data_IF_457617717614
#
_entry.id   IF_457617717614
#
_cell.length_a   1.000
_cell.length_b   1.000
_cell.length_c   1.000
_cell.angle_alpha   90.00
_cell.angle_beta   90.00
_cell.angle_gamma   90.00
#
_symmetry.space_group_name_H-M   'P 1'
#
loop_
_entity.id
_entity.type
_entity.pdbx_description
1 polymer ?
#
# COMPACT_ATOMS: atom_id res chain seq x y z
N UNK A 1 -16.29 44.45 -52.68
CA UNK A 1 -15.79 44.81 -51.57
C UNK A 1 -16.49 44.12 -50.93
N UNK A 2 -15.85 43.02 -49.95
CA UNK A 2 -16.56 43.12 -48.29
C UNK A 2 -16.28 44.65 -46.92
N UNK A 3 -17.28 44.66 -46.47
CA UNK A 3 -17.13 45.43 -45.30
C UNK A 3 -15.85 45.38 -44.42
N UNK A 4 -15.62 46.60 -44.54
CA UNK A 4 -14.40 46.37 -43.67
C UNK A 4 -13.91 46.19 -42.06
N UNK A 5 -15.43 46.19 -41.60
CA UNK A 5 -15.96 45.79 -40.19
C UNK A 5 -16.12 43.81 -40.20
N UNK A 6 -16.11 43.30 -41.23
CA UNK A 6 -15.78 41.93 -41.50
C UNK A 6 -14.70 41.44 -41.99
N UNK A 7 -13.79 42.05 -42.37
CA UNK A 7 -12.20 41.62 -42.34
C UNK A 7 -11.71 41.92 -41.14
N UNK A 8 -11.86 42.91 -39.86
CA UNK A 8 -11.85 43.03 -38.55
C UNK A 8 -12.03 41.70 -37.87
N UNK A 9 -13.20 41.09 -37.86
CA UNK A 9 -13.72 40.16 -37.34
C UNK A 9 -13.20 38.52 -38.11
N UNK A 10 -12.81 38.72 -38.91
CA UNK A 10 -12.40 37.32 -39.42
C UNK A 10 -10.83 37.78 -39.23
N UNK A 11 -9.99 38.53 -38.73
CA UNK A 11 -8.79 38.70 -38.51
C UNK A 11 -8.66 38.10 -36.93
N UNK A 12 -10.08 38.69 -36.35
CA UNK A 12 -9.99 38.31 -34.43
C UNK A 12 -10.37 36.66 -34.52
N UNK A 13 -11.16 35.93 -35.27
CA UNK A 13 -11.58 34.73 -34.81
C UNK A 13 -10.30 33.45 -34.91
N UNK A 14 -9.24 33.61 -35.67
CA UNK A 14 -7.67 32.99 -36.06
C UNK A 14 -7.09 33.07 -34.10
N UNK A 15 -7.40 33.80 -33.68
CA UNK A 15 -6.43 34.50 -31.95
C UNK A 15 -7.78 33.96 -31.25
N UNK A 16 -9.25 34.06 -31.49
CA UNK A 16 -9.98 33.85 -30.34
C UNK A 16 -9.94 32.40 -29.91
N UNK A 17 -9.93 31.83 -31.39
CA UNK A 17 -9.96 30.24 -31.48
C UNK A 17 -8.61 29.55 -30.81
N UNK A 18 -7.72 30.34 -31.51
CA UNK A 18 -5.86 29.40 -30.71
C UNK A 18 -6.00 29.78 -28.92
N UNK A 19 -6.46 31.01 -28.80
CA UNK A 19 -7.13 31.01 -26.93
C UNK A 19 -8.20 29.59 -26.44
N UNK A 20 -9.07 29.60 -26.92
CA UNK A 20 -9.65 29.00 -26.50
C UNK A 20 -9.47 27.32 -26.59
N UNK A 21 -8.54 27.00 -27.45
CA UNK A 21 -7.86 25.70 -27.55
C UNK A 21 -6.84 25.94 -26.38
N UNK A 22 -6.19 26.58 -26.28
CA UNK A 22 -4.67 26.90 -25.73
C UNK A 22 -5.21 26.85 -23.91
N UNK A 23 -6.50 26.86 -24.07
CA UNK A 23 -7.44 27.18 -22.45
C UNK A 23 -7.65 25.71 -21.96
N UNK A 24 -8.42 25.21 -23.24
CA UNK A 24 -8.97 23.54 -23.37
C UNK A 24 -7.56 22.97 -23.04
N UNK A 25 -6.33 22.73 -23.71
CA UNK A 25 -5.31 22.25 -23.45
C UNK A 25 -4.81 21.88 -21.96
N UNK A 26 -4.96 23.25 -21.40
CA UNK A 26 -4.08 23.43 -20.24
C UNK A 26 -5.14 23.23 -18.79
N UNK A 27 -6.43 23.19 -19.27
CA UNK A 27 -7.54 22.28 -18.53
C UNK A 27 -7.22 20.94 -18.17
N UNK A 28 -7.24 20.09 -19.67
CA UNK A 28 -6.79 18.95 -20.12
C UNK A 28 -5.66 18.53 -19.31
N UNK A 29 -4.95 19.65 -19.67
CA UNK A 29 -3.03 18.97 -18.83
C UNK A 29 -3.66 18.70 -17.64
N UNK A 30 -4.03 19.80 -16.57
CA UNK A 30 -4.20 19.77 -15.15
C UNK A 30 -5.21 18.52 -14.64
N UNK A 31 -6.02 18.13 -15.87
CA UNK A 31 -7.38 16.94 -15.49
C UNK A 31 -6.39 15.39 -15.81
N UNK A 32 -5.24 15.86 -16.59
CA UNK A 32 -4.45 14.33 -16.99
C UNK A 32 -3.76 14.03 -15.26
N UNK A 33 -3.16 15.26 -14.85
CA UNK A 33 -2.13 15.18 -14.13
C UNK A 33 -2.85 14.61 -12.92
N UNK A 34 -4.07 15.42 -12.15
CA UNK A 34 -4.85 14.57 -11.31
C UNK A 34 -5.15 13.64 -11.62
N UNK A 35 -5.65 12.59 -12.42
CA UNK A 35 -5.84 11.56 -12.76
C UNK A 35 -4.88 10.42 -12.38
N UNK A 36 -3.38 10.88 -12.80
CA UNK A 36 -2.11 9.90 -12.70
C UNK A 36 -2.51 10.00 -11.06
N UNK A 37 -1.99 11.24 -10.71
CA UNK A 37 -1.93 10.91 -8.98
C UNK A 37 -2.90 10.28 -8.24
N UNK A 38 -3.97 10.37 -8.56
CA UNK A 38 -5.29 9.19 -7.95
C UNK A 38 -4.58 7.45 -8.76
N UNK A 39 -4.62 7.32 -9.61
CA UNK A 39 -4.76 6.35 -10.14
C UNK A 39 -3.37 5.50 -9.27
N UNK A 40 -2.18 6.10 -9.33
CA UNK A 40 -1.13 5.59 -8.53
C UNK A 40 -1.61 5.60 -6.95
N UNK A 41 -2.14 6.34 -6.06
CA UNK A 41 -2.71 6.09 -5.22
C UNK A 41 -3.48 5.11 -4.66
N UNK A 42 -4.58 4.81 -6.01
CA UNK A 42 -5.38 3.09 -6.00
C UNK A 42 -4.62 2.40 -6.04
N UNK A 43 -3.95 2.49 -6.92
CA UNK A 43 -2.96 1.49 -6.82
C UNK A 43 -2.01 0.60 -5.87
N UNK A 44 -1.10 1.92 -4.92
CA UNK A 44 -0.80 1.70 -3.86
C UNK A 44 -1.92 0.39 -3.01
N UNK A 45 -3.06 1.74 -2.60
CA UNK A 45 -3.91 1.13 -1.75
C UNK A 45 -4.51 -0.01 -1.79
N UNK A 46 -4.71 -0.62 -3.49
CA UNK A 46 -5.09 -2.00 -3.66
C UNK A 46 -3.68 -2.92 -3.12
N UNK A 47 -2.16 -2.46 -3.07
CA UNK A 47 -1.16 -3.38 -2.38
C UNK A 47 -1.43 -3.63 -0.68
N UNK A 48 -1.65 -2.35 -0.07
CA UNK A 48 -1.80 -2.28 1.69
C UNK A 48 -2.92 -3.19 1.79
N UNK A 49 -3.97 -2.87 0.95
CA UNK A 49 -5.67 -4.00 0.99
C UNK A 49 -5.34 -5.40 1.32
N UNK A 50 -4.56 -5.62 -0.12
CA UNK A 50 -4.34 -6.88 -0.01
C UNK A 50 -3.49 -7.30 1.11
N UNK A 51 -2.08 -7.02 1.61
CA UNK A 51 -1.83 -6.98 3.11
C UNK A 51 -2.30 -7.11 4.22
N UNK A 52 -3.37 -6.09 4.55
CA UNK A 52 -4.63 -5.92 5.38
C UNK A 52 -5.04 -7.04 5.18
N UNK A 53 -5.92 -7.96 4.43
CA UNK A 53 -6.96 -8.72 4.08
C UNK A 53 -6.27 -10.02 4.77
N UNK A 54 -4.55 -10.56 4.31
CA UNK A 54 -4.07 -11.35 4.81
C UNK A 54 -3.99 -11.35 6.53
N UNK A 55 -3.83 -10.33 6.46
CA UNK A 55 -3.53 -10.20 8.01
C UNK A 55 -4.55 -10.59 8.75
N UNK A 56 -6.02 -9.82 8.24
CA UNK A 56 -6.74 -10.01 9.12
C UNK A 56 -7.48 -11.35 8.92
N UNK A 57 -7.46 -11.90 8.11
CA UNK A 57 -7.81 -13.29 7.61
C UNK A 57 -7.01 -14.08 8.92
N UNK A 58 -6.07 -13.99 9.20
CA UNK A 58 -4.60 -15.04 10.21
C UNK A 58 -5.74 -14.24 11.61
N UNK A 59 -5.98 -12.82 12.16
CA UNK A 59 -6.25 -12.91 13.49
C UNK A 59 -7.70 -12.94 13.55
N UNK A 60 -8.65 -13.10 12.44
CA UNK A 60 -9.66 -13.81 12.53
C UNK A 60 -9.90 -15.25 12.64
N UNK A 61 -9.21 -16.39 12.07
CA UNK A 61 -9.24 -17.52 12.03
C UNK A 61 -8.76 -18.61 12.77
N UNK A 62 -7.12 -17.88 13.26
CA UNK A 62 -6.07 -18.20 14.10
C UNK A 62 -5.45 -19.27 13.28
N UNK A 63 -5.46 -19.17 11.81
CA UNK A 63 -4.79 -19.96 10.97
C UNK A 63 -4.35 -19.19 9.51
N UNK A 64 -3.48 -19.74 8.49
CA UNK A 64 -3.53 -19.26 6.96
C UNK A 64 -4.49 -19.67 6.51
N UNK A 65 -4.50 -19.42 5.58
CA UNK A 65 -5.06 -19.91 3.90
C UNK A 65 -4.73 -19.62 2.82
N UNK A 66 -4.56 -20.49 2.00
CA UNK A 66 -3.72 -20.50 0.57
C UNK A 66 -4.34 -19.18 -0.03
N UNK A 67 -5.36 -18.76 0.12
CA UNK A 67 -5.53 -17.25 -0.59
C UNK A 67 -5.24 -16.14 0.02
N UNK A 68 -5.18 -16.43 1.75
CA UNK A 68 -4.39 -15.31 2.40
C UNK A 68 -2.74 -14.93 1.79
N UNK A 69 -2.35 -16.47 1.55
CA UNK A 69 -0.93 -16.05 0.74
C UNK A 69 -0.80 -15.82 0.05
N UNK A 70 -1.43 -16.43 -1.12
CA UNK A 70 -1.37 -15.56 -2.46
C UNK A 70 -2.03 -14.13 -2.44
N UNK A 71 -2.95 -13.32 -1.41
CA UNK A 71 -2.88 -12.09 -1.25
C UNK A 71 -1.72 -11.75 -0.96
N UNK A 72 -0.96 -12.04 0.23
CA UNK A 72 0.28 -11.88 0.85
C UNK A 72 0.71 -11.54 -0.62
N UNK A 73 1.66 -12.59 -0.93
CA UNK A 73 2.39 -12.87 -1.95
C UNK A 73 2.52 -11.71 -3.57
N UNK A 74 1.05 -11.59 -3.84
CA UNK A 74 0.42 -10.41 -4.87
C UNK A 74 0.62 -8.74 -4.16
N UNK A 75 0.38 -8.64 -2.71
CA UNK A 75 0.89 -7.58 -2.33
C UNK A 75 2.56 -7.28 -2.35
N UNK A 76 3.60 -7.93 -2.48
CA UNK A 76 4.79 -8.68 -2.55
C UNK A 76 5.12 -7.93 -3.59
N UNK A 77 4.80 -8.61 -4.69
CA UNK A 77 5.28 -8.23 -6.12
C UNK A 77 4.95 -7.81 -6.75
N UNK A 78 3.98 -6.50 -6.09
CA UNK A 78 3.29 -5.03 -6.84
C UNK A 78 4.15 -4.24 -5.73
N UNK A 79 4.60 -4.58 -4.36
CA UNK A 79 5.37 -3.43 -3.62
C UNK A 79 6.95 -2.87 -4.21
N UNK A 80 7.52 -3.83 -4.83
CA UNK A 80 9.03 -4.03 -5.50
C UNK A 80 8.70 -2.71 -6.36
N UNK A 81 7.83 -2.46 -7.34
CA UNK A 81 7.27 -1.53 -8.10
C UNK A 81 6.78 0.25 -7.81
N UNK A 82 5.82 -0.47 -6.53
CA UNK A 82 5.05 0.86 -6.13
C UNK A 82 5.24 1.70 -5.32
N UNK A 83 6.23 1.18 -4.34
CA UNK A 83 6.76 1.64 -3.03
C UNK A 83 8.26 1.38 -2.82
N UNK A 84 9.24 0.44 -3.49
CA UNK A 84 10.54 0.26 -3.34
C UNK A 84 10.64 -0.75 -2.20
N UNK A 85 12.02 -0.68 -2.14
CA UNK A 85 13.10 -1.50 -1.09
C UNK A 85 12.49 -1.85 0.41
N UNK A 86 11.71 -0.58 0.45
CA UNK A 86 11.22 -0.38 2.34
C UNK A 86 10.09 -1.36 2.49
N UNK A 87 8.99 -1.20 1.75
CA UNK A 87 8.07 -1.94 1.66
C UNK A 87 7.91 -3.24 1.33
N UNK A 88 8.80 -3.65 0.10
CA UNK A 88 9.50 -5.03 0.21
C UNK A 88 9.63 -5.67 0.99
N UNK A 89 10.81 -5.41 1.71
CA UNK A 89 12.05 -5.82 2.72
C UNK A 89 10.68 -6.36 4.28
N UNK A 90 10.06 -5.12 4.49
CA UNK A 90 8.70 -5.40 5.21
C UNK A 90 7.54 -6.14 5.04
N UNK A 91 6.95 -6.35 3.63
CA UNK A 91 6.45 -8.02 3.15
C UNK A 91 7.22 -9.01 3.36
N UNK A 92 8.86 -8.91 2.68
CA UNK A 92 9.31 -10.23 2.95
C UNK A 92 9.50 -10.97 4.83
N UNK A 93 10.10 -9.78 5.52
CA UNK A 93 9.77 -10.47 6.93
C UNK A 93 8.19 -10.75 7.07
N UNK A 94 7.14 -10.16 6.95
CA UNK A 94 6.15 -10.08 7.30
C UNK A 94 5.40 -12.08 6.36
N UNK A 95 6.51 -11.98 5.44
CA UNK A 95 5.62 -13.83 4.81
C UNK A 95 6.29 -14.88 5.71
N UNK A 96 7.66 -14.39 5.83
CA UNK A 96 8.30 -15.27 6.82
C UNK A 96 7.41 -15.33 8.22
N UNK A 97 7.27 -14.78 8.98
CA UNK A 97 5.88 -14.59 10.01
C UNK A 97 4.99 -15.53 9.67
N UNK A 98 3.96 -15.29 8.24
CA UNK A 98 3.11 -16.02 7.82
C UNK A 98 3.25 -17.75 7.50
N UNK A 99 4.23 -17.94 6.77
CA UNK A 99 4.80 -19.06 7.05
C UNK A 99 5.21 -19.73 8.15
N UNK A 100 5.83 -19.29 9.13
CA UNK A 100 6.07 -20.09 10.33
C UNK A 100 5.01 -20.02 11.27
N UNK A 101 3.70 -19.06 10.93
CA UNK A 101 2.31 -19.12 11.59
C UNK A 101 1.84 -20.63 11.04
N UNK A 102 1.63 -20.37 9.88
CA UNK A 102 0.75 -21.78 9.06
C UNK A 102 1.69 -23.10 9.66
N UNK A 103 2.88 -22.84 9.49
CA UNK A 103 3.62 -24.41 10.11
C UNK A 103 3.56 -24.62 11.55
N UNK A 104 3.49 -23.62 12.50
CA UNK A 104 2.92 -23.67 14.20
C UNK A 104 1.93 -24.24 14.02
N UNK A 105 0.51 -23.66 13.32
CA UNK A 105 -0.74 -23.67 13.49
C UNK A 105 -1.15 -25.47 12.94
N UNK A 106 -0.15 -26.42 11.65
CA UNK A 106 -0.26 -27.41 11.23
C UNK A 106 0.01 -28.68 12.30
N UNK A 107 1.36 -28.04 13.03
CA UNK A 107 2.02 -28.76 14.20
C UNK A 107 1.47 -28.82 15.30
N UNK A 108 0.63 -27.91 15.61
CA UNK A 108 -0.36 -28.05 16.98
C UNK A 108 -1.57 -28.76 16.80
N UNK A 109 -2.28 -29.15 16.11
CA UNK A 109 -3.01 -30.19 15.44
C UNK A 109 -2.55 -31.28 15.19
N UNK A 110 -1.44 -31.67 14.92
CA UNK A 110 -0.90 -33.12 14.78
C UNK A 110 0.07 -33.80 16.06
N UNK A 111 0.39 -32.82 17.39
CA UNK A 111 1.24 -32.74 18.31
C UNK A 111 0.17 -33.02 19.81
N UNK A 112 0.71 -33.65 20.59
CA UNK A 112 0.00 -33.83 21.55
C UNK A 112 1.01 -33.69 23.01
N UNK A 113 1.03 -33.13 24.33
CA UNK A 113 1.45 -33.22 24.95
C UNK A 113 2.27 -31.92 25.33
N UNK A 114 3.79 -31.87 25.87
CA UNK A 114 4.89 -30.94 26.27
C UNK A 114 4.95 -30.35 24.73
N UNK A 115 5.11 -31.37 23.13
CA UNK A 115 5.42 -30.03 22.03
C UNK A 115 4.72 -29.49 21.51
N UNK A 116 3.29 -29.83 21.76
CA UNK A 116 2.23 -28.99 21.66
C UNK A 116 1.81 -27.77 22.54
N UNK A 117 2.43 -27.80 23.65
CA UNK A 117 2.21 -26.19 24.19
C UNK A 117 3.52 -25.67 23.59
N UNK A 118 4.34 -25.92 23.22
CA UNK A 118 5.31 -25.82 22.24
C UNK A 118 5.19 -24.83 21.26
N UNK A 119 3.93 -25.41 20.61
CA UNK A 119 3.90 -24.98 18.93
C UNK A 119 2.63 -23.92 19.88
N UNK A 120 1.99 -24.02 20.65
CA UNK A 120 0.72 -22.90 21.24
C UNK A 120 1.36 -21.51 21.77
N UNK A 121 2.44 -21.91 22.08
CA UNK A 121 3.66 -20.67 22.69
C UNK A 121 4.07 -19.76 20.92
N UNK A 122 4.72 -20.62 20.30
CA UNK A 122 5.09 -19.80 19.44
C UNK A 122 3.91 -19.25 18.44
N UNK A 123 2.47 -20.43 18.33
CA UNK A 123 1.44 -19.83 17.39
C UNK A 123 1.11 -18.13 18.07
N UNK A 124 0.97 -18.27 19.66
CA UNK A 124 0.45 -17.04 20.32
C UNK A 124 1.44 -15.98 20.03
N UNK A 125 2.77 -16.19 19.90
CA UNK A 125 3.61 -14.75 19.60
C UNK A 125 3.75 -14.40 18.29
N UNK A 126 3.42 -15.26 17.49
CA UNK A 126 3.54 -15.10 15.88
C UNK A 126 2.72 -14.34 15.36
N UNK A 127 0.83 -15.09 16.09
CA UNK A 127 -0.16 -13.82 15.59
C UNK A 127 0.05 -12.30 16.53
N UNK A 128 0.82 -12.29 17.48
CA UNK A 128 1.00 -10.99 17.97
C UNK A 128 1.76 -10.03 16.85
N UNK A 129 3.07 -10.99 16.17
CA UNK A 129 3.74 -10.18 15.53
C UNK A 129 3.00 -9.88 14.07
N UNK A 130 2.31 -10.94 13.42
CA UNK A 130 1.44 -10.26 12.50
C UNK A 130 0.52 -9.40 13.07
N UNK A 131 0.26 -9.09 13.91
CA UNK A 131 -0.80 -7.92 14.17
C UNK A 131 -0.47 -6.76 14.71
N UNK A 132 0.40 -6.81 14.41
CA UNK A 132 1.72 -5.35 14.77
C UNK A 132 2.10 -5.09 13.29
N UNK A 133 1.25 -5.45 12.20
CA UNK A 133 1.01 -4.90 11.29
C UNK A 133 0.08 -3.73 10.76
N UNK A 134 -1.08 -3.37 11.93
CA UNK A 134 -1.55 -2.60 11.98
C UNK A 134 -0.42 -1.36 12.61
N UNK A 135 0.27 -0.96 13.35
CA UNK A 135 0.62 -0.23 13.75
C UNK A 135 2.32 0.18 12.79
N UNK A 136 2.92 -1.43 12.68
CA UNK A 136 4.21 -1.10 11.64
C UNK A 136 3.90 -1.11 10.59
N UNK A 137 3.25 -1.66 9.55
CA UNK A 137 2.64 -1.58 8.32
C UNK A 137 2.37 -0.08 7.96
N UNK A 138 1.29 1.03 9.09
CA UNK A 138 0.70 2.11 8.55
C UNK A 138 2.38 3.22 8.68
N UNK A 139 3.34 2.81 9.41
CA UNK A 139 4.54 3.65 9.76
C UNK A 139 4.94 3.49 8.33
N UNK A 140 5.37 2.19 7.60
CA UNK A 140 6.33 2.24 6.39
C UNK A 140 5.30 2.44 5.56
N UNK A 141 4.06 2.23 5.32
CA UNK A 141 3.35 2.60 3.79
C UNK A 141 2.93 4.55 4.48
N UNK A 142 2.73 4.90 5.43
CA UNK A 142 1.82 6.22 5.23
C UNK A 142 3.26 7.37 4.40
N UNK A 143 4.88 7.43 4.44
CA UNK A 143 5.18 7.80 3.33
C UNK A 143 4.80 8.01 1.94
N UNK A 144 4.09 6.65 1.44
CA UNK A 144 4.03 6.72 -0.20
C UNK A 144 2.23 6.62 -0.48
N UNK A 145 1.86 6.77 0.92
CA UNK A 145 -0.06 7.02 0.51
C UNK A 145 -0.49 8.57 0.95
N UNK A 146 0.58 9.36 1.22
CA UNK A 146 0.16 10.89 1.02
C UNK A 146 -0.12 11.26 -0.17
N UNK A 147 -1.28 11.87 -0.75
CA UNK A 147 -1.60 12.42 -1.86
C UNK A 147 -0.63 13.42 -2.80
N UNK A 148 0.00 14.52 -1.59
CA UNK A 148 1.18 15.20 -2.17
C UNK A 148 2.61 14.05 -2.35
N UNK A 149 2.54 14.59 -3.34
CA UNK A 149 3.95 14.15 -4.35
C UNK A 149 5.62 15.05 -3.54
N UNK A 150 5.36 14.90 -2.62
CA UNK A 150 6.58 14.92 -2.08
C UNK A 150 7.86 14.17 -2.11
N UNK A 151 8.62 14.00 -2.79
CA UNK A 151 9.84 13.16 -3.39
C UNK A 151 10.65 13.54 -1.90
N UNK A 152 10.78 12.11 -1.31
CA UNK A 152 11.44 12.25 0.22
C UNK A 152 12.49 11.33 -0.38
N UNK A 153 13.68 12.21 -0.13
CA UNK A 153 14.70 11.18 0.21
C UNK A 153 14.65 9.55 1.00
N UNK A 154 15.08 8.81 0.73
CA UNK A 154 15.15 7.53 1.78
C UNK A 154 15.06 8.20 3.17
N UNK A 155 14.48 7.11 4.04
CA UNK A 155 13.94 7.77 5.40
C UNK A 155 15.37 6.59 6.04
N UNK A 156 16.16 8.16 6.57
CA UNK A 156 17.48 7.16 7.53
C UNK A 156 17.11 6.95 8.92
N UNK A 157 16.72 5.41 8.92
CA UNK A 157 16.45 4.70 10.27
C UNK A 157 15.46 5.21 11.01
N UNK A 158 13.94 4.61 10.56
CA UNK A 158 13.08 4.33 12.01
C UNK A 158 13.41 4.21 13.41
N UNK A 159 13.88 5.33 14.29
CA UNK A 159 14.19 5.21 15.60
C UNK A 159 12.82 4.56 16.46
N UNK A 160 13.25 3.25 16.35
CA UNK A 160 12.23 2.25 17.26
C UNK A 160 11.82 2.98 18.58
N UNK A 161 10.74 3.77 18.43
CA UNK A 161 9.57 3.96 19.61
C UNK A 161 10.04 2.36 20.38
N UNK A 162 10.19 2.85 22.31
CA UNK A 162 10.46 1.57 22.86
C UNK A 162 8.63 1.52 23.16
N UNK A 163 8.80 -0.15 23.25
CA UNK A 163 7.59 -0.90 23.29
C UNK A 163 7.01 -0.81 24.76
N UNK A 164 5.66 -0.40 25.12
CA UNK A 164 5.35 -0.63 26.46
C UNK A 164 5.42 -1.63 27.11
N UNK A 165 5.98 -1.92 28.17
CA UNK A 165 5.87 -3.27 28.94
C UNK A 165 5.07 -4.18 28.93
N UNK A 166 4.39 -5.27 28.46
CA UNK A 166 3.39 -5.94 28.59
C UNK A 166 2.99 -5.72 29.96
N UNK A 167 2.03 -5.49 30.27
CA UNK A 167 1.03 -5.87 31.56
C UNK A 167 1.02 -7.01 31.72
N UNK A 168 1.26 -7.26 32.63
CA UNK A 168 0.98 -8.89 33.65
C UNK A 168 -0.14 -8.81 34.43
N UNK A 169 -0.77 -9.39 34.24
CA UNK A 169 -2.33 -9.18 34.87
C UNK A 169 -3.03 -11.03 34.36
#
# INVERSE_FOLDING_TARGET
MLPIWIQYLQALLTPTIALTVGFIAYRQWRTAHSKLVLELFERRLAVYELARKAVSFVNTHGRTSREAEIDLLTAMNSAEFLFGKDVRDYLDKMWERFIKFGAASAMMQETEGEERKAHIDDHLRLVQEITQFYYEGSDVFAPYMRMEHRLRPPLKKLRRRPHPPASHA
#
